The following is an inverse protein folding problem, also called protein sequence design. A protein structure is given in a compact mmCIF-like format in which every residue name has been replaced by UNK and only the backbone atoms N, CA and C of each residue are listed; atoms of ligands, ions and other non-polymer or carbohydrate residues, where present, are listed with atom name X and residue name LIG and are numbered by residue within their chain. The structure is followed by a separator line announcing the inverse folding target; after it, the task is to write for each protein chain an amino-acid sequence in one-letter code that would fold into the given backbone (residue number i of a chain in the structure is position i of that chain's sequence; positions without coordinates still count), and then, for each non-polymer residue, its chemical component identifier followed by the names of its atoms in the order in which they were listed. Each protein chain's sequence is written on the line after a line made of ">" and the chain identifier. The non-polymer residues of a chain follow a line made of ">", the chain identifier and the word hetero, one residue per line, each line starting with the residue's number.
data_IF_855490530925
#
_entry.id   IF_855490530925
#
_cell.length_a   1.000
_cell.length_b   1.000
_cell.length_c   1.000
_cell.angle_alpha   90.00
_cell.angle_beta   90.00
_cell.angle_gamma   90.00
#
_symmetry.space_group_name_H-M   'P 1'
#
loop_
_entity.id
_entity.type
_entity.pdbx_description
1 polymer ?
#
# COMPACT_ATOMS: atom_id res chain seq x y z
N UNK A 1 25.66 -21.15 -7.47
CA UNK A 1 24.12 -20.47 -7.21
C UNK A 1 24.56 -19.25 -6.29
N UNK A 2 24.40 -18.12 -6.76
CA UNK A 2 24.89 -16.90 -5.70
C UNK A 2 23.92 -15.77 -6.35
N UNK A 3 23.45 -15.67 -7.49
CA UNK A 3 22.45 -14.66 -8.21
C UNK A 3 21.22 -14.25 -7.60
N UNK A 4 20.89 -15.20 -7.56
CA UNK A 4 18.99 -15.18 -6.98
C UNK A 4 18.91 -14.61 -5.99
N UNK A 5 19.27 -14.81 -4.55
CA UNK A 5 19.51 -14.34 -3.25
C UNK A 5 19.84 -12.88 -3.08
N UNK A 6 20.71 -11.99 -4.02
CA UNK A 6 20.89 -10.72 -4.06
C UNK A 6 19.82 -10.11 -4.65
N UNK A 7 19.25 -10.30 -5.87
CA UNK A 7 17.82 -10.09 -6.49
C UNK A 7 16.89 -10.07 -5.78
N UNK A 8 16.61 -10.54 -5.04
CA UNK A 8 15.47 -11.26 -4.32
C UNK A 8 15.27 -10.00 -2.88
N UNK A 9 17.00 -9.08 -2.47
CA UNK A 9 17.12 -8.28 -1.29
C UNK A 9 16.70 -6.97 -2.02
N UNK A 10 17.27 -6.94 -3.83
CA UNK A 10 17.21 -5.29 -3.96
C UNK A 10 15.64 -5.32 -4.38
N UNK A 11 14.70 -6.10 -5.00
CA UNK A 11 13.74 -6.18 -5.15
C UNK A 11 12.97 -5.78 -4.11
N UNK A 12 12.97 -6.19 -2.88
CA UNK A 12 12.06 -6.14 -1.39
C UNK A 12 12.91 -4.92 -1.30
N UNK A 13 14.21 -4.30 -1.21
CA UNK A 13 14.35 -2.90 -1.29
C UNK A 13 12.91 -2.05 -1.51
N UNK A 14 13.44 -2.13 -3.01
CA UNK A 14 13.07 -0.98 -4.13
C UNK A 14 11.30 -1.23 -3.88
N UNK A 15 10.87 -2.11 -3.55
CA UNK A 15 9.28 -2.54 -2.81
C UNK A 15 8.94 -1.35 -1.39
N UNK A 16 9.60 -1.45 -0.91
CA UNK A 16 10.21 -0.80 0.82
C UNK A 16 10.27 0.76 0.25
N UNK A 17 11.10 0.82 -0.46
CA UNK A 17 11.10 2.34 -1.36
C UNK A 17 9.65 3.19 -1.83
N UNK A 18 9.24 2.54 -2.37
CA UNK A 18 8.18 2.46 -3.32
C UNK A 18 7.30 2.72 -2.43
N UNK A 19 7.01 2.02 -1.49
CA UNK A 19 5.73 1.70 -0.20
C UNK A 19 5.88 3.42 0.68
N UNK A 20 7.12 3.63 0.95
CA UNK A 20 7.08 4.59 1.82
C UNK A 20 7.08 6.16 0.97
N UNK A 21 7.34 5.78 -0.10
CA UNK A 21 6.79 7.19 -1.22
C UNK A 21 5.67 7.15 -1.23
N UNK A 22 4.84 5.91 -1.74
CA UNK A 22 3.50 6.51 -1.99
C UNK A 22 2.53 6.46 -0.30
N UNK A 23 3.28 6.17 0.93
CA UNK A 23 2.57 6.97 2.48
C UNK A 23 2.95 8.61 2.27
N UNK A 24 4.43 8.93 1.92
CA UNK A 24 4.56 10.48 2.62
C UNK A 24 3.79 10.89 1.59
N UNK A 25 3.53 10.55 0.49
CA UNK A 25 2.64 11.12 -0.80
C UNK A 25 1.09 11.00 0.10
N UNK A 26 1.16 10.87 1.50
CA UNK A 26 -0.57 10.72 1.68
C UNK A 26 -1.51 9.08 1.28
N UNK A 27 -0.52 8.79 0.33
CA UNK A 27 -1.72 7.09 -0.30
C UNK A 27 -1.44 6.34 0.77
N UNK A 28 -2.82 5.61 0.74
CA UNK A 28 -2.71 4.68 1.67
C UNK A 28 -2.57 3.02 0.92
N UNK A 29 -1.61 2.63 0.92
CA UNK A 29 -0.87 1.11 0.31
C UNK A 29 -1.41 -0.08 1.22
N UNK A 30 -2.66 -0.70 0.68
CA UNK A 30 -2.79 -1.36 1.18
C UNK A 30 -2.08 -3.12 1.16
N UNK A 31 -1.74 -3.11 -0.31
CA UNK A 31 -0.62 -4.64 -0.24
C UNK A 31 0.54 -4.49 -1.37
N UNK A 32 1.96 -4.92 -0.86
CA UNK A 32 2.09 -4.84 -1.68
C UNK A 32 2.76 -6.27 -1.91
N UNK A 33 3.05 -6.76 -3.68
CA UNK A 33 3.18 -8.09 -3.99
C UNK A 33 4.85 -7.76 -5.00
N UNK A 34 5.47 -8.72 -5.17
CA UNK A 34 6.60 -8.87 -5.19
C UNK A 34 6.31 -10.24 -6.55
N UNK A 35 6.67 -10.34 -7.80
CA UNK A 35 6.22 -11.77 -8.60
C UNK A 35 7.61 -11.21 -9.65
N UNK A 36 8.53 -12.10 -9.11
CA UNK A 36 10.23 -12.45 -9.56
C UNK A 36 11.20 -10.58 -9.89
N UNK A 37 10.49 -9.88 -10.90
CA UNK A 37 10.90 -8.22 -11.31
C UNK A 37 9.88 -7.62 -11.64
N UNK A 38 8.51 -8.11 -11.36
CA UNK A 38 7.56 -7.20 -11.30
C UNK A 38 7.20 -6.64 -9.19
N UNK A 39 6.99 -5.70 -9.00
CA UNK A 39 6.26 -5.47 -7.78
C UNK A 39 4.60 -4.20 -8.33
N UNK A 40 4.15 -4.81 -7.29
CA UNK A 40 2.48 -4.29 -7.47
C UNK A 40 2.19 -3.48 -6.08
N UNK A 41 1.55 -2.93 -5.90
CA UNK A 41 1.40 -1.16 -4.78
C UNK A 41 -0.37 -1.63 -5.12
N UNK A 42 -1.04 -2.21 -4.24
CA UNK A 42 -2.44 -1.79 -4.06
C UNK A 42 -2.48 -0.45 -3.36
N UNK A 43 -3.66 0.42 -4.02
CA UNK A 43 -3.89 1.90 -3.10
C UNK A 43 -4.97 1.42 -2.64
N UNK A 44 -5.50 1.77 -1.32
CA UNK A 44 -6.78 2.51 -1.23
C UNK A 44 -7.55 3.45 -2.28
N UNK A 45 -8.69 3.20 -3.06
CA UNK A 45 -9.32 4.03 -3.23
C UNK A 45 -10.12 4.18 -2.25
N UNK A 46 -9.70 5.71 -1.34
CA UNK A 46 -11.03 6.08 -0.50
C UNK A 46 -12.30 6.42 -1.21
N UNK A 47 -12.96 5.15 -0.33
CA UNK A 47 -14.12 5.25 0.49
C UNK A 47 -13.99 5.51 1.72
N UNK A 48 -13.01 6.46 2.39
CA UNK A 48 -13.32 6.86 3.94
C UNK A 48 -14.96 7.23 4.06
N UNK A 49 -15.44 5.89 3.64
CA UNK A 49 -17.06 5.92 4.52
C UNK A 49 -17.41 6.31 5.83
N UNK A 50 -17.32 7.22 6.00
CA UNK A 50 -17.41 7.63 7.18
C UNK A 50 -18.71 6.69 8.12
N UNK A 51 -18.42 5.83 8.50
CA UNK A 51 -19.49 4.85 9.24
C UNK A 51 -20.76 5.33 10.04
N UNK A 52 -19.82 6.58 10.67
CA UNK A 52 -20.76 7.33 11.30
C UNK A 52 -21.84 8.61 10.61
N UNK A 53 -21.71 9.11 9.72
CA UNK A 53 -21.88 10.08 8.70
C UNK A 53 -23.69 9.85 8.04
N UNK A 54 -23.83 8.58 9.06
CA UNK A 54 -25.64 8.21 8.86
C UNK A 54 -26.76 8.44 10.04
N UNK A 55 -25.86 8.42 11.68
CA UNK A 55 -26.52 9.02 12.23
C UNK A 55 -27.15 10.39 12.61
N UNK A 56 -28.11 10.90 11.83
CA UNK A 56 -28.83 11.85 12.27
C UNK A 56 -29.51 11.97 13.52
N UNK A 57 -28.41 12.15 14.99
CA UNK A 57 -29.41 12.00 16.03
C UNK A 57 -29.78 13.48 16.27
N UNK A 58 -31.23 13.32 15.67
CA UNK A 58 -32.35 14.80 15.84
C UNK A 58 -32.91 14.01 16.86
N UNK A 59 -32.75 14.20 18.12
CA UNK A 59 -33.44 14.04 19.14
C UNK A 59 -34.41 15.50 19.52
N UNK A 60 -35.97 15.19 18.88
CA UNK A 60 -36.96 16.52 18.90
C UNK A 60 -37.39 16.30 20.52
#
# INVERSE_FOLDING_TARGET
>A
MIGVKMAATNMEQKALSLLRAFERAGKMVTRVSIDGRKIELELSTGEIADEFDRIDMRHG
#
